data_IF_406862763141
#
_entry.id   IF_406862763141
#
_cell.length_a   1.000
_cell.length_b   1.000
_cell.length_c   1.000
_cell.angle_alpha   90.00
_cell.angle_beta   90.00
_cell.angle_gamma   90.00
#
_symmetry.space_group_name_H-M   'P 1'
#
loop_
_entity.id
_entity.type
_entity.pdbx_description
1 polymer ?
#
# COMPACT_ATOMS: atom_id res chain seq x y z
N UNK A 1 -46.82 -26.84 -6.56
CA UNK A 1 -46.60 -25.85 -7.06
C UNK A 1 -46.35 -24.56 -6.14
N UNK A 2 -45.27 -25.48 -5.26
CA UNK A 2 -43.84 -24.66 -5.55
C UNK A 2 -43.56 -23.30 -5.75
N UNK A 3 -43.09 -22.09 -4.53
CA UNK A 3 -41.92 -22.23 -3.94
C UNK A 3 -41.01 -22.06 -5.25
N UNK A 4 -40.93 -20.58 -5.17
CA UNK A 4 -39.33 -20.42 -5.69
C UNK A 4 -39.38 -18.71 -5.64
N UNK A 5 -39.45 -18.35 -4.18
CA UNK A 5 -38.13 -17.79 -3.71
C UNK A 5 -37.11 -16.57 -4.60
N UNK A 6 -37.42 -15.57 -4.06
CA UNK A 6 -36.27 -14.70 -3.64
C UNK A 6 -35.39 -14.01 -4.71
N UNK A 7 -35.49 -13.11 -5.32
CA UNK A 7 -34.08 -13.58 -6.74
C UNK A 7 -33.44 -12.26 -5.25
N UNK A 8 -32.38 -12.69 -5.18
CA UNK A 8 -30.91 -12.37 -4.53
C UNK A 8 -30.76 -11.29 -5.38
N UNK A 9 -30.76 -9.94 -5.11
CA UNK A 9 -29.85 -8.77 -6.00
C UNK A 9 -29.80 -7.29 -4.93
N UNK A 10 -29.49 -8.18 -3.56
CA UNK A 10 -28.34 -7.37 -2.73
C UNK A 10 -27.62 -6.63 -3.33
N UNK A 11 -27.06 -5.70 -3.21
CA UNK A 11 -25.61 -4.88 -3.85
C UNK A 11 -25.91 -4.01 -4.82
N UNK A 12 -26.93 -2.83 -4.45
CA UNK A 12 -26.60 -1.58 -5.17
C UNK A 12 -25.97 -0.75 -3.91
N UNK A 13 -24.91 -0.97 -4.21
CA UNK A 13 -23.74 -0.33 -3.43
C UNK A 13 -23.13 1.04 -4.97
N UNK A 14 -23.51 2.22 -4.62
CA UNK A 14 -23.40 3.08 -5.75
C UNK A 14 -22.32 3.20 -6.12
N UNK A 15 -22.04 2.61 -7.23
CA UNK A 15 -19.90 2.25 -8.18
C UNK A 15 -20.03 4.17 -8.12
N UNK A 16 -19.20 4.40 -7.33
CA UNK A 16 -18.03 5.19 -7.09
C UNK A 16 -17.62 5.91 -8.86
N UNK A 17 -17.92 7.12 -9.34
CA UNK A 17 -17.31 7.30 -10.84
C UNK A 17 -15.99 7.25 -10.79
N UNK A 18 -15.56 6.06 -11.81
CA UNK A 18 -14.09 5.65 -12.22
C UNK A 18 -13.73 7.01 -12.86
N UNK A 19 -12.95 7.69 -11.91
CA UNK A 19 -11.79 8.31 -12.40
C UNK A 19 -10.77 8.09 -13.25
N UNK A 20 -10.75 8.61 -14.49
CA UNK A 20 -9.09 7.94 -14.91
C UNK A 20 -8.29 9.16 -14.82
N UNK A 21 -7.11 8.69 -14.10
CA UNK A 21 -5.79 10.29 -14.92
C UNK A 21 -5.04 9.38 -15.38
N UNK A 22 -4.92 10.20 -16.78
CA UNK A 22 -4.10 10.12 -17.42
C UNK A 22 -4.42 8.17 -18.01
N UNK A 23 -5.57 7.85 -18.37
CA UNK A 23 -5.56 6.89 -19.07
C UNK A 23 -5.79 5.60 -17.67
N UNK A 24 -5.18 5.60 -16.75
CA UNK A 24 -5.51 4.70 -15.62
C UNK A 24 -6.55 4.67 -14.41
N UNK A 25 -6.97 4.12 -13.70
CA UNK A 25 -7.79 4.45 -12.84
C UNK A 25 -7.13 4.36 -11.44
N UNK A 26 -7.40 5.11 -10.42
CA UNK A 26 -7.36 5.39 -9.41
C UNK A 26 -6.96 4.13 -8.28
N UNK A 27 -7.27 3.17 -8.59
CA UNK A 27 -7.06 2.07 -8.13
C UNK A 27 -5.94 1.49 -8.65
N UNK A 28 -5.25 1.57 -9.81
CA UNK A 28 -4.30 0.86 -10.56
C UNK A 28 -3.07 1.98 -10.36
N UNK A 29 -3.30 3.05 -10.13
CA UNK A 29 -2.39 4.22 -9.43
C UNK A 29 -1.80 4.28 -7.78
N UNK A 30 -3.15 3.75 -7.39
CA UNK A 30 -3.09 3.48 -5.80
C UNK A 30 -2.10 2.25 -5.22
N UNK A 31 -2.44 1.04 -6.38
CA UNK A 31 -1.40 -0.12 -6.61
C UNK A 31 -0.29 -0.10 -6.50
N UNK A 32 0.15 0.50 -7.74
CA UNK A 32 1.28 1.04 -8.45
C UNK A 32 2.12 1.58 -7.39
N UNK A 33 1.96 2.31 -6.79
CA UNK A 33 2.33 3.08 -5.81
C UNK A 33 2.48 2.80 -4.85
N UNK A 34 1.85 1.94 -3.97
CA UNK A 34 1.78 1.01 -2.87
C UNK A 34 2.88 -0.37 -2.59
N UNK A 35 3.06 -0.66 -4.18
CA UNK A 35 4.19 -1.84 -4.45
C UNK A 35 5.37 -0.62 -4.46
N UNK A 36 5.66 0.06 -5.02
CA UNK A 36 6.88 1.18 -4.76
C UNK A 36 7.11 1.25 -3.46
N UNK A 37 6.57 0.87 -2.43
CA UNK A 37 6.61 1.31 -0.82
C UNK A 37 7.60 -0.32 -0.62
N UNK A 38 7.52 -0.97 -1.16
CA UNK A 38 8.29 -2.23 -1.16
C UNK A 38 9.84 -1.51 -1.17
N UNK A 39 10.31 -0.50 -1.80
CA UNK A 39 11.59 -0.14 -2.35
C UNK A 39 12.25 0.42 -1.18
N UNK A 40 13.45 0.15 -0.24
CA UNK A 40 13.91 1.26 0.20
C UNK A 40 14.30 2.12 0.22
N UNK A 41 14.95 2.12 -1.28
CA UNK A 41 15.46 3.11 -1.61
C UNK A 41 14.51 4.43 -2.52
N UNK A 42 13.33 4.12 -2.68
CA UNK A 42 12.05 4.80 -2.90
C UNK A 42 11.53 5.53 -1.19
N UNK A 43 11.55 4.91 -0.36
CA UNK A 43 11.32 5.19 0.37
C UNK A 43 12.27 6.40 1.21
N UNK A 44 13.38 6.44 1.08
CA UNK A 44 14.73 7.48 1.35
C UNK A 44 14.76 8.35 0.21
N UNK A 45 13.79 8.38 -0.88
CA UNK A 45 13.77 9.23 -1.92
C UNK A 45 12.36 10.50 -1.06
N UNK A 46 11.06 9.35 -0.42
CA UNK A 46 10.24 10.38 -0.26
C UNK A 46 10.60 11.11 1.13
N UNK A 47 11.49 10.38 1.63
CA UNK A 47 12.37 11.10 3.13
C UNK A 47 13.03 12.50 3.43
N UNK A 48 14.11 12.35 2.07
CA UNK A 48 14.86 13.19 1.51
C UNK A 48 13.55 14.23 0.64
N UNK A 49 12.63 14.25 0.30
CA UNK A 49 11.53 15.29 -0.18
C UNK A 49 10.49 16.11 0.60
N UNK A 50 11.09 15.29 1.83
CA UNK A 50 10.53 15.88 3.26
C UNK A 50 8.59 15.58 3.14
N UNK A 51 8.33 14.78 1.84
CA UNK A 51 6.86 14.04 2.13
C UNK A 51 6.56 12.92 3.43
N UNK A 52 7.02 12.22 4.29
CA UNK A 52 7.17 12.10 5.37
C UNK A 52 6.73 12.67 6.32
N UNK A 53 7.26 14.26 6.06
CA UNK A 53 6.72 15.34 7.29
C UNK A 53 5.39 16.44 7.04
N UNK A 54 4.76 15.43 5.38
CA UNK A 54 3.46 16.10 5.34
C UNK A 54 2.30 15.72 6.07
N UNK A 55 1.41 16.04 6.83
CA UNK A 55 0.07 15.60 7.64
C UNK A 55 -0.65 14.95 6.47
N UNK A 56 -0.77 15.43 5.50
CA UNK A 56 -1.80 15.14 3.91
C UNK A 56 -1.65 13.49 4.05
N UNK A 57 -0.08 13.89 3.41
CA UNK A 57 0.32 12.86 3.04
C UNK A 57 0.96 11.29 3.93
N UNK A 58 0.80 11.19 5.54
CA UNK A 58 0.81 10.56 6.49
C UNK A 58 -0.69 10.01 6.46
N UNK A 59 -1.97 10.98 6.59
CA UNK A 59 -3.22 10.75 6.03
C UNK A 59 -3.50 9.91 4.94
N UNK A 60 -3.09 10.35 4.24
CA UNK A 60 -3.14 9.35 2.46
C UNK A 60 -2.65 7.90 3.03
N UNK A 61 -1.20 7.29 3.39
CA UNK A 61 -0.82 6.54 3.27
C UNK A 61 -1.41 5.72 4.95
N UNK A 62 -2.38 6.38 5.09
CA UNK A 62 -3.21 5.64 6.97
C UNK A 62 -4.07 4.90 5.76
N UNK A 63 -5.03 6.40 4.71
CA UNK A 63 -5.71 5.90 3.35
C UNK A 63 -5.19 4.40 2.98
N UNK A 64 -3.89 4.47 2.65
CA UNK A 64 -3.73 3.25 1.71
C UNK A 64 -3.72 1.59 2.49
N UNK A 65 -3.90 1.65 3.54
CA UNK A 65 -3.84 0.34 4.45
C UNK A 65 -5.16 -0.07 4.46
N UNK A 66 -5.74 -0.23 3.51
CA UNK A 66 -6.96 -1.00 2.93
C UNK A 66 -6.36 -1.75 2.38
N UNK A 67 -5.27 -1.75 1.63
CA UNK A 67 -4.92 -3.33 0.76
C UNK A 67 -4.31 -4.10 1.66
N UNK A 68 -4.48 -3.84 2.90
CA UNK A 68 -4.52 -4.94 3.92
C UNK A 68 -5.48 -6.04 3.98
N UNK A 69 -6.79 -5.62 3.00
CA UNK A 69 -8.55 -6.90 3.32
C UNK A 69 -7.93 -7.41 2.11
N UNK A 70 -8.11 -8.87 2.47
CA UNK A 70 -7.66 -9.91 1.37
C UNK A 70 -8.28 -9.52 0.10
N UNK A 71 -9.26 -9.28 -0.35
CA UNK A 71 -9.83 -8.50 -1.31
C UNK A 71 -8.72 -7.90 -2.09
N UNK A 72 -8.07 -7.03 -1.91
CA UNK A 72 -6.83 -6.31 -2.55
C UNK A 72 -5.82 -6.75 -2.55
N UNK A 73 -5.45 -7.24 -0.96
CA UNK A 73 -4.40 -8.59 -1.05
C UNK A 73 -3.27 -9.00 -2.09
N UNK A 74 -4.46 -9.71 -2.29
CA UNK A 74 -3.64 -10.54 -3.77
C UNK A 74 -3.66 -9.90 -5.16
N UNK A 75 -3.90 -8.50 -5.24
CA UNK A 75 -3.11 -7.62 -6.30
C UNK A 75 -1.82 -7.79 -5.89
N UNK A 76 -1.05 -7.61 -4.91
CA UNK A 76 0.15 -7.29 -4.79
C UNK A 76 1.15 -7.78 -4.83
N UNK A 77 2.11 -8.06 -5.50
CA UNK A 77 3.40 -8.46 -6.27
C UNK A 77 3.85 -9.28 -5.43
N UNK A 78 4.12 -8.36 -3.69
CA UNK A 78 5.07 -8.57 -2.69
C UNK A 78 4.28 -8.34 -1.46
N UNK A 79 3.55 -9.19 -1.17
CA UNK A 79 2.63 -8.43 -0.18
C UNK A 79 3.29 -8.16 1.18
N UNK A 80 4.17 -8.85 1.74
CA UNK A 80 4.98 -9.14 2.93
C UNK A 80 5.95 -7.88 3.04
N UNK A 81 6.90 -7.51 2.26
CA UNK A 81 7.51 -6.30 2.28
C UNK A 81 6.71 -5.25 1.92
N UNK A 82 6.05 -5.05 1.15
CA UNK A 82 4.51 -4.01 0.72
C UNK A 82 3.94 -3.33 2.07
N UNK A 83 3.38 -4.55 2.49
CA UNK A 83 2.72 -4.05 4.27
C UNK A 83 3.58 -4.12 4.95
N UNK A 84 4.37 -4.57 5.59
CA UNK A 84 5.70 -4.06 6.11
C UNK A 84 5.89 -2.52 6.18
N UNK A 85 6.63 -1.95 5.03
CA UNK A 85 6.64 -1.09 4.85
C UNK A 85 5.55 0.09 4.92
N UNK A 86 4.23 0.14 4.46
CA UNK A 86 3.51 1.08 5.20
C UNK A 86 2.82 0.82 6.29
N UNK A 87 3.05 0.04 6.95
CA UNK A 87 2.86 -0.23 8.81
C UNK A 87 4.09 0.29 9.42
N UNK A 88 5.22 0.35 8.46
CA UNK A 88 6.29 1.47 9.57
C UNK A 88 6.62 2.70 9.15
N UNK A 89 5.63 3.32 7.87
CA UNK A 89 5.60 4.84 7.33
C UNK A 89 4.70 5.04 8.85
N UNK A 90 3.94 4.55 9.28
CA UNK A 90 2.60 4.99 10.36
C UNK A 90 3.64 5.63 11.71
N UNK A 91 4.61 4.85 11.80
CA UNK A 91 5.77 5.44 13.00
C UNK A 91 6.66 6.27 12.74
N UNK A 92 6.18 7.44 13.41
CA UNK A 92 7.05 8.58 13.16
C UNK A 92 8.40 8.79 13.56
N UNK A 93 8.78 7.43 14.19
CA UNK A 93 10.05 7.29 14.17
C UNK A 93 11.09 6.59 13.27
N UNK A 94 10.08 6.06 12.61
CA UNK A 94 10.66 5.47 11.50
C UNK A 94 10.89 6.52 10.12
N UNK A 95 9.99 7.57 9.97
CA UNK A 95 9.58 8.08 8.82
C UNK A 95 11.19 9.09 9.23
N UNK A 96 11.86 9.63 10.22
CA UNK A 96 12.96 9.92 10.92
C UNK A 96 14.46 9.28 10.14
N UNK A 97 13.80 8.22 11.07
CA UNK A 97 15.28 7.13 11.02
C UNK A 97 15.93 6.49 9.34
N UNK A 98 14.74 6.81 8.97
CA UNK A 98 14.90 6.17 7.30
C UNK A 98 16.27 7.03 6.56
N UNK A 99 16.27 8.56 7.11
CA UNK A 99 17.56 8.44 6.46
C UNK A 99 18.94 8.58 6.86
N UNK A 100 18.85 7.61 7.55
CA UNK A 100 19.88 7.04 8.09
C UNK A 100 20.35 6.02 7.40
N UNK A 101 21.41 5.57 6.80
CA UNK A 101 22.09 4.78 6.01
C UNK A 101 22.02 3.18 6.94
N UNK A 102 22.10 3.14 7.54
CA UNK A 102 21.97 1.91 8.51
C UNK A 102 20.58 1.40 8.81
N UNK A 103 19.45 2.03 8.66
CA UNK A 103 18.18 1.30 8.87
C UNK A 103 17.76 1.42 7.63
N UNK A 104 17.66 2.02 6.40
CA UNK A 104 18.43 1.38 4.75
C UNK A 104 18.87 -0.29 4.49
N UNK A 105 20.24 0.20 4.80
CA UNK A 105 20.78 -1.18 4.76
C UNK A 105 20.33 -2.19 5.75
N UNK A 106 19.53 -2.56 6.28
CA UNK A 106 19.04 -3.24 7.38
C UNK A 106 17.05 -3.52 6.69
N UNK A 107 16.72 -2.94 6.39
CA UNK A 107 15.90 -3.13 5.49
C UNK A 107 16.17 -4.09 3.93
N UNK A 108 17.06 -3.40 3.33
CA UNK A 108 17.79 -4.24 1.96
C UNK A 108 17.99 -5.70 2.84
N UNK A 109 18.65 -5.79 3.51
CA UNK A 109 18.90 -7.24 3.84
C UNK A 109 17.81 -7.91 4.68
N UNK A 110 16.98 -7.54 4.68
CA UNK A 110 15.57 -8.38 5.72
C UNK A 110 14.89 -8.42 4.40
N UNK A 111 14.76 -7.82 3.35
CA UNK A 111 14.35 -7.80 1.83
C UNK A 111 14.85 -8.96 1.16
N UNK A 112 16.23 -8.78 1.06
CA UNK A 112 16.90 -9.66 0.16
C UNK A 112 16.73 -11.62 1.09
N UNK A 113 17.00 -11.21 2.77
CA UNK A 113 17.05 -12.64 3.59
C UNK A 113 15.34 -13.42 3.07
N UNK A 114 14.24 -12.49 3.13
CA UNK A 114 12.99 -13.07 2.70
C UNK A 114 12.99 -13.57 1.55
N UNK A 115 13.39 -13.44 0.63
CA UNK A 115 13.36 -13.85 -0.73
C UNK A 115 14.20 -15.24 -0.96
N UNK A 116 15.52 -15.09 -0.08
CA UNK A 116 16.46 -16.72 -0.44
C UNK A 116 15.51 -17.36 0.41
N UNK A 117 14.96 -16.99 1.82
CA UNK A 117 14.20 -18.44 2.58
C UNK A 117 12.99 -19.21 2.10
N UNK A 118 12.69 -18.93 0.79
CA UNK A 118 11.73 -19.57 0.23
C UNK A 118 12.29 -20.69 -0.57
#
# INVERSE_FOLDING_TARGET
>A
MEEEDQRLSDSTAPSRPTIYYGGHDRFELELEFVQMLSNPLYLQHLATQKLLDNEEFIAYLKYLQYFREPKYLRHLMYPGPTLRALELLQEERFRKDILIPEVMSRMVEEGFRASTSA
#
